data_IF_015775019859
#
_entry.id   IF_015775019859
#
_cell.length_a   1.000
_cell.length_b   1.000
_cell.length_c   1.000
_cell.angle_alpha   90.00
_cell.angle_beta   90.00
_cell.angle_gamma   90.00
#
_symmetry.space_group_name_H-M   'P 1'
#
loop_
_entity.id
_entity.type
_entity.pdbx_description
1 polymer ?
#
# COMPACT_ATOMS: atom_id res chain seq x y z
N UNK A 1 0.08 12.92 54.49
CA UNK A 1 -0.58 13.14 52.82
C UNK A 1 -0.97 12.42 51.98
N UNK A 2 -2.09 12.06 52.18
CA UNK A 2 -3.38 11.04 51.46
C UNK A 2 -3.32 11.77 50.23
N UNK A 3 -2.76 11.27 49.10
CA UNK A 3 -2.71 11.63 47.58
C UNK A 3 -4.06 10.11 47.15
N UNK A 4 -4.97 10.80 47.08
CA UNK A 4 -5.90 10.64 46.49
C UNK A 4 -5.97 9.96 44.98
N UNK A 5 -5.87 8.33 44.64
CA UNK A 5 -5.69 7.93 43.35
C UNK A 5 -7.35 7.79 43.24
N UNK A 6 -7.91 8.33 43.71
CA UNK A 6 -9.63 8.57 42.39
C UNK A 6 -9.44 7.89 41.04
N UNK A 7 -9.54 6.59 40.83
CA UNK A 7 -9.69 5.67 39.69
C UNK A 7 -11.10 5.72 39.48
N UNK A 8 -11.02 6.61 38.71
CA UNK A 8 -12.28 7.05 37.79
C UNK A 8 -12.23 5.37 37.17
N UNK A 9 -12.69 4.48 37.28
CA UNK A 9 -13.00 3.78 36.55
C UNK A 9 -13.68 4.17 35.33
N UNK A 10 -13.46 4.82 34.05
CA UNK A 10 -13.90 5.65 33.10
C UNK A 10 -14.42 4.39 32.55
N UNK A 11 -15.72 4.37 31.83
CA UNK A 11 -16.07 3.63 30.59
C UNK A 11 -15.01 3.45 29.97
N UNK A 12 -14.85 2.22 29.41
CA UNK A 12 -13.57 2.06 28.60
C UNK A 12 -13.43 2.71 27.73
N UNK A 13 -11.95 3.32 27.48
CA UNK A 13 -12.13 4.53 27.01
C UNK A 13 -12.32 4.37 25.27
N UNK A 14 -13.43 5.29 24.71
CA UNK A 14 -14.07 5.51 23.40
C UNK A 14 -15.52 4.43 23.11
N UNK A 15 -16.13 4.58 23.83
CA UNK A 15 -17.96 4.10 23.15
C UNK A 15 -17.88 4.90 22.33
N UNK A 16 -18.24 4.39 20.97
CA UNK A 16 -17.78 5.35 19.88
C UNK A 16 -16.80 5.45 18.93
N UNK A 17 -15.56 4.62 19.32
CA UNK A 17 -14.51 4.40 18.41
C UNK A 17 -14.94 3.86 17.41
N UNK A 18 -14.29 3.84 15.95
CA UNK A 18 -14.79 3.49 15.24
C UNK A 18 -13.70 2.99 14.64
N UNK A 19 -12.30 3.18 15.08
CA UNK A 19 -10.97 2.88 14.61
C UNK A 19 -10.57 2.05 14.11
N UNK A 20 -11.37 0.70 13.76
CA UNK A 20 -11.43 -0.45 13.08
C UNK A 20 -11.63 -0.18 11.53
N UNK A 21 -13.09 1.02 11.58
CA UNK A 21 -13.55 1.55 10.01
C UNK A 21 -12.69 1.56 9.17
N UNK A 22 -11.94 0.61 7.89
CA UNK A 22 -11.09 1.21 6.96
C UNK A 22 -10.97 2.63 6.36
N UNK A 23 -12.36 2.48 5.72
CA UNK A 23 -12.78 4.24 5.39
C UNK A 23 -12.33 4.88 6.19
N UNK A 24 -11.90 6.08 6.45
CA UNK A 24 -12.00 7.41 6.84
C UNK A 24 -13.78 8.05 6.97
N UNK A 25 -13.74 8.34 5.16
CA UNK A 25 -15.51 8.94 5.60
C UNK A 25 -16.60 8.45 5.73
N UNK A 26 -16.13 6.53 6.10
CA UNK A 26 -17.57 6.13 6.24
C UNK A 26 -17.40 6.27 7.86
N UNK A 27 -16.03 6.14 8.50
CA UNK A 27 -15.98 6.23 9.77
C UNK A 27 -16.75 7.46 10.61
N UNK A 28 -16.64 8.70 9.48
CA UNK A 28 -17.33 9.90 9.85
C UNK A 28 -18.12 9.75 9.85
N UNK A 29 -19.24 9.40 8.87
CA UNK A 29 -20.43 9.02 9.13
C UNK A 29 -20.84 8.13 10.13
N UNK A 30 -20.32 7.45 10.35
CA UNK A 30 -20.84 6.40 11.50
C UNK A 30 -20.46 7.28 13.18
N UNK A 31 -19.64 8.13 13.41
CA UNK A 31 -19.57 8.52 14.22
C UNK A 31 -20.71 9.50 14.51
N UNK A 32 -20.99 10.21 13.36
CA UNK A 32 -22.28 11.42 13.09
C UNK A 32 -22.83 10.82 13.23
N UNK A 33 -23.55 9.46 13.13
CA UNK A 33 -24.76 8.64 12.86
C UNK A 33 -25.23 8.32 15.10
N UNK A 34 -23.50 7.50 15.18
CA UNK A 34 -24.17 7.25 16.67
C UNK A 34 -24.29 8.48 17.68
N UNK A 35 -23.52 9.96 17.31
CA UNK A 35 -23.86 11.24 17.97
C UNK A 35 -25.83 11.50 17.54
N UNK A 36 -26.18 10.99 16.90
CA UNK A 36 -27.45 11.53 16.70
C UNK A 36 -28.33 10.28 17.26
N UNK A 37 -27.62 8.98 17.05
CA UNK A 37 -28.66 7.87 18.52
C UNK A 37 -28.37 8.18 19.19
N UNK A 38 -27.62 9.02 19.83
CA UNK A 38 -27.54 9.53 21.22
C UNK A 38 -28.39 10.69 21.74
N UNK A 39 -28.44 11.86 20.71
CA UNK A 39 -30.01 12.65 20.82
C UNK A 39 -31.00 12.19 20.39
N UNK A 40 -31.18 11.45 19.70
CA UNK A 40 -32.81 10.58 19.39
C UNK A 40 -33.04 10.13 20.92
N UNK A 41 -32.07 9.49 21.57
CA UNK A 41 -32.66 8.61 22.59
C UNK A 41 -32.98 9.55 23.58
N UNK A 42 -31.96 10.76 24.25
CA UNK A 42 -32.04 11.93 24.99
C UNK A 42 -33.67 12.94 24.16
N UNK A 43 -33.76 12.99 22.98
CA UNK A 43 -35.03 13.59 22.69
C UNK A 43 -36.58 12.40 22.58
N UNK A 44 -36.16 11.60 23.12
CA UNK A 44 -37.38 10.65 23.13
C UNK A 44 -37.71 9.61 21.97
N UNK A 45 -37.26 10.02 20.77
CA UNK A 45 -37.08 9.56 19.37
C UNK A 45 -37.10 8.02 19.05
N UNK A 46 -37.71 7.46 20.31
CA UNK A 46 -37.34 5.73 20.05
C UNK A 46 -37.30 5.06 18.80
N UNK A 47 -38.49 5.48 18.07
CA UNK A 47 -38.33 5.05 16.44
C UNK A 47 -36.63 4.91 15.79
N UNK A 48 -36.49 6.78 15.43
CA UNK A 48 -35.16 6.86 15.30
C UNK A 48 -33.97 6.02 15.53
N UNK A 49 -34.24 6.23 17.21
CA UNK A 49 -33.09 5.86 17.97
C UNK A 49 -32.91 3.99 17.22
N UNK A 50 -34.18 2.98 17.34
CA UNK A 50 -34.04 1.81 16.55
C UNK A 50 -33.24 1.83 15.08
N UNK A 51 -33.69 2.42 14.70
CA UNK A 51 -32.91 2.73 12.76
C UNK A 51 -31.92 3.33 12.76
N UNK A 52 -31.47 3.93 13.45
CA UNK A 52 -30.15 4.77 13.27
C UNK A 52 -28.97 3.32 14.09
N UNK A 53 -29.44 2.66 14.98
CA UNK A 53 -28.80 1.94 15.48
C UNK A 53 -28.84 0.44 14.68
N UNK A 54 -29.53 0.25 14.21
CA UNK A 54 -29.67 -1.03 12.93
C UNK A 54 -29.18 -0.45 11.82
N UNK A 55 -28.62 0.51 11.35
CA UNK A 55 -28.20 1.25 10.13
C UNK A 55 -26.27 1.25 10.55
N UNK A 56 -26.07 1.63 12.05
CA UNK A 56 -24.50 1.64 12.53
C UNK A 56 -24.14 -0.13 12.56
N UNK A 57 -25.29 -0.88 12.99
CA UNK A 57 -24.56 -2.49 13.04
C UNK A 57 -24.25 -2.77 11.51
N UNK A 58 -25.28 -2.40 10.61
CA UNK A 58 -25.05 -2.77 9.35
C UNK A 58 -23.85 -2.19 8.90
N UNK A 59 -23.74 -0.89 8.41
CA UNK A 59 -22.79 -0.43 8.13
C UNK A 59 -21.38 -0.99 9.01
N UNK A 60 -21.34 -0.95 10.07
CA UNK A 60 -20.10 -1.67 10.63
C UNK A 60 -19.45 -2.78 10.89
N UNK A 61 -20.56 -3.83 10.11
CA UNK A 61 -20.30 -5.31 9.87
C UNK A 61 -20.31 -5.43 8.54
N UNK A 62 -20.58 -4.27 7.82
CA UNK A 62 -20.31 -4.31 5.78
C UNK A 62 -18.80 -4.48 5.94
N UNK A 63 -18.17 -3.04 6.94
CA UNK A 63 -16.68 -2.78 6.83
C UNK A 63 -15.70 -3.91 7.29
N UNK A 64 -16.04 -4.53 8.01
CA UNK A 64 -15.49 -5.45 8.98
C UNK A 64 -15.05 -6.56 8.30
N UNK A 65 -16.54 -6.94 7.38
CA UNK A 65 -16.58 -8.21 6.51
C UNK A 65 -15.85 -8.29 5.14
N UNK A 66 -15.92 -6.79 4.53
CA UNK A 66 -14.85 -6.48 3.46
C UNK A 66 -13.67 -6.80 3.85
N UNK A 67 -13.14 -6.05 4.72
CA UNK A 67 -11.38 -5.70 5.65
C UNK A 67 -11.20 -7.11 5.65
N UNK A 68 -11.95 -7.54 6.91
CA UNK A 68 -11.48 -9.09 7.10
C UNK A 68 -11.73 -10.27 6.39
N UNK A 69 -12.84 -10.66 5.65
CA UNK A 69 -13.46 -11.59 5.26
C UNK A 69 -12.66 -12.00 4.03
N UNK A 70 -12.08 -11.50 2.97
CA UNK A 70 -11.56 -11.57 1.86
C UNK A 70 -13.27 -12.28 0.92
N UNK A 71 -13.72 -11.42 0.84
CA UNK A 71 -15.42 -12.01 0.41
C UNK A 71 -15.45 -11.76 -0.73
N UNK A 72 -15.34 -12.64 -1.99
CA UNK A 72 -15.98 -12.49 -2.89
C UNK A 72 -17.24 -11.92 -3.44
N UNK A 73 -18.09 -11.73 -2.24
CA UNK A 73 -19.62 -10.85 -2.56
C UNK A 73 -19.22 -9.23 -2.83
N UNK A 74 -20.00 -8.90 -3.69
CA UNK A 74 -20.06 -7.38 -3.85
C UNK A 74 -20.66 -6.88 -2.71
N UNK A 75 -20.74 -5.54 -2.91
CA UNK A 75 -21.05 -5.06 -1.60
C UNK A 75 -22.37 -4.67 -2.43
N UNK A 76 -23.18 -5.08 -2.93
CA UNK A 76 -24.91 -5.40 -3.13
C UNK A 76 -25.14 -6.60 -2.54
N UNK A 77 -24.15 -7.48 -2.71
CA UNK A 77 -24.55 -9.13 -2.54
C UNK A 77 -24.87 -8.65 -0.73
N UNK A 78 -24.03 -8.42 0.08
CA UNK A 78 -23.61 -8.32 1.46
C UNK A 78 -25.10 -7.15 2.03
N UNK A 79 -25.33 -6.12 0.91
CA UNK A 79 -26.39 -5.11 1.32
C UNK A 79 -27.91 -6.06 1.31
N UNK A 80 -28.29 -7.21 0.73
CA UNK A 80 -28.92 -7.70 0.43
C UNK A 80 -29.57 -8.73 1.76
N UNK A 81 -27.90 -9.13 2.55
CA UNK A 81 -27.88 -9.66 3.62
C UNK A 81 -28.97 -8.65 4.83
N UNK A 82 -29.48 -9.69 5.29
CA UNK A 82 -30.49 -8.96 6.66
C UNK A 82 -29.02 -9.38 7.75
N UNK A 83 -29.13 -8.23 9.15
CA UNK A 83 -28.27 -8.18 10.22
C UNK A 83 -27.98 -9.81 10.70
N UNK A 84 -28.63 -10.70 10.83
CA UNK A 84 -28.54 -11.73 11.50
C UNK A 84 -27.51 -12.85 10.14
N UNK A 85 -27.87 -12.17 9.15
CA UNK A 85 -26.81 -13.11 7.91
C UNK A 85 -25.36 -12.25 7.75
N UNK A 86 -25.54 -10.90 7.96
CA UNK A 86 -24.16 -10.19 8.47
C UNK A 86 -23.45 -10.66 9.54
N UNK A 87 -24.41 -10.63 10.75
CA UNK A 87 -23.05 -11.15 11.80
C UNK A 87 -23.02 -12.95 12.20
N UNK A 88 -23.38 -14.06 11.81
CA UNK A 88 -23.01 -14.70 10.90
C UNK A 88 -21.74 -15.05 10.24
N UNK A 89 -21.65 -14.18 9.07
CA UNK A 89 -20.46 -13.80 8.31
C UNK A 89 -19.84 -13.26 9.22
N UNK A 90 -19.42 -12.36 10.01
CA UNK A 90 -18.47 -11.48 10.68
C UNK A 90 -18.04 -13.27 11.55
N UNK A 91 -18.84 -14.12 12.21
CA UNK A 91 -18.87 -14.99 13.30
C UNK A 91 -17.40 -15.98 12.13
N UNK A 92 -18.25 -16.29 11.10
CA UNK A 92 -17.85 -17.05 10.10
C UNK A 92 -16.14 -16.83 9.53
N UNK A 93 -15.99 -15.57 9.37
CA UNK A 93 -14.15 -14.69 9.71
C UNK A 93 -13.62 -14.91 10.56
N UNK A 94 -14.27 -15.29 12.06
CA UNK A 94 -12.87 -15.59 13.08
C UNK A 94 -12.99 -16.76 13.08
N UNK A 95 -13.72 -17.63 12.64
CA UNK A 95 -13.95 -19.20 12.30
C UNK A 95 -12.93 -20.13 11.42
N UNK A 96 -12.80 -19.01 10.09
CA UNK A 96 -12.66 -20.02 8.69
C UNK A 96 -10.97 -19.33 8.85
N UNK A 97 -10.52 -17.88 8.93
CA UNK A 97 -9.29 -17.29 9.66
C UNK A 97 -8.29 -17.89 10.41
N UNK A 98 -9.17 -18.91 11.61
CA UNK A 98 -8.35 -19.58 12.21
C UNK A 98 -7.91 -21.24 11.95
N UNK A 99 -8.87 -21.35 10.77
CA UNK A 99 -8.62 -22.82 10.20
C UNK A 99 -8.43 -23.40 8.92
N UNK A 100 -8.07 -22.12 8.03
CA UNK A 100 -8.04 -22.02 6.70
C UNK A 100 -6.86 -21.04 6.31
N UNK A 101 -5.42 -21.14 4.96
CA UNK A 101 -5.13 -19.95 4.65
C UNK A 101 -6.00 -19.15 4.39
N UNK A 102 -5.16 -18.20 4.16
CA UNK A 102 -5.93 -16.83 3.40
C UNK A 102 -6.10 -16.78 1.53
N UNK A 103 -5.11 -18.13 1.20
CA UNK A 103 -4.88 -17.95 -0.48
C UNK A 103 -6.39 -18.03 -1.42
N UNK A 104 -7.83 -18.47 -0.58
CA UNK A 104 -9.00 -18.19 -1.06
C UNK A 104 -9.89 -17.20 -0.82
N UNK A 105 -10.46 -16.62 -1.48
CA UNK A 105 -11.65 -15.59 -1.24
C UNK A 105 -13.05 -16.64 -0.66
N UNK A 106 -13.47 -16.27 0.36
CA UNK A 106 -14.34 -17.04 0.91
C UNK A 106 -15.45 -16.53 0.14
N UNK A 107 -16.71 -17.54 0.05
CA UNK A 107 -18.08 -17.04 -0.26
C UNK A 107 -18.74 -16.16 0.67
N UNK A 108 -19.60 -15.38 0.17
CA UNK A 108 -20.69 -15.03 1.75
C UNK A 108 -21.41 -16.03 2.25
N UNK A 109 -21.97 -17.26 1.69
CA UNK A 109 -22.52 -18.35 2.05
C UNK A 109 -21.67 -19.20 2.66
N UNK A 110 -20.05 -19.27 2.71
CA UNK A 110 -19.41 -20.13 3.40
C UNK A 110 -19.53 -19.22 4.74
N UNK A 111 -18.60 -18.02 4.71
CA UNK A 111 -18.76 -17.32 5.61
C UNK A 111 -19.99 -17.29 6.91
N UNK A 112 -21.76 -17.27 6.34
CA UNK A 112 -22.54 -17.16 7.16
C UNK A 112 -22.56 -18.52 7.35
N UNK A 113 -22.37 -20.05 6.94
CA UNK A 113 -22.45 -21.36 7.46
C UNK A 113 -21.54 -21.19 8.28
N UNK A 114 -20.60 -20.93 8.35
CA UNK A 114 -19.20 -21.12 9.33
C UNK A 114 -19.57 -20.68 10.69
N UNK A 115 -20.45 -19.37 10.67
CA UNK A 115 -20.65 -18.83 11.82
C UNK A 115 -21.85 -19.23 12.40
N UNK A 116 -22.88 -20.01 11.28
CA UNK A 116 -24.13 -20.48 11.83
C UNK A 116 -23.85 -21.53 12.49
N UNK A 117 -23.25 -22.60 12.09
CA UNK A 117 -22.12 -23.83 13.08
C UNK A 117 -21.33 -23.48 14.08
N UNK A 118 -20.23 -22.52 14.09
CA UNK A 118 -20.13 -21.81 15.23
C UNK A 118 -21.00 -21.54 15.96
N UNK A 119 -21.88 -20.62 16.00
CA UNK A 119 -22.54 -20.24 17.02
C UNK A 119 -23.40 -21.43 17.54
N UNK A 120 -23.79 -22.28 16.86
CA UNK A 120 -24.47 -23.38 17.46
C UNK A 120 -23.53 -24.58 18.08
N UNK A 121 -22.56 -24.47 17.84
CA UNK A 121 -21.22 -25.16 19.09
C UNK A 121 -21.18 -24.27 20.22
N UNK A 122 -21.29 -24.97 21.59
CA UNK A 122 -20.97 -23.98 22.93
C UNK A 122 -19.26 -23.42 23.20
N UNK A 123 -18.45 -23.25 21.69
CA UNK A 123 -17.65 -22.38 21.83
C UNK A 123 -17.93 -21.04 22.27
N UNK A 124 -16.71 -20.41 23.04
CA UNK A 124 -16.94 -19.08 23.18
C UNK A 124 -15.68 -18.30 21.99
N UNK A 125 -16.78 -17.48 21.65
CA UNK A 125 -16.34 -16.22 20.60
C UNK A 125 -16.93 -15.03 21.19
N UNK A 126 -16.29 -13.68 20.39
CA UNK A 126 -16.05 -12.24 20.96
C UNK A 126 -17.37 -11.99 20.28
N UNK A 127 -18.03 -12.76 19.56
CA UNK A 127 -19.11 -11.90 18.88
C UNK A 127 -20.67 -12.95 19.43
N UNK A 128 -20.32 -14.04 19.92
CA UNK A 128 -21.38 -14.85 20.50
C UNK A 128 -22.39 -13.68 21.05
N UNK A 129 -22.13 -12.93 22.09
CA UNK A 129 -22.91 -12.21 22.79
C UNK A 129 -23.33 -11.31 21.68
N UNK A 130 -23.08 -10.94 21.05
CA UNK A 130 -23.84 -9.73 20.04
C UNK A 130 -24.62 -10.49 19.43
N UNK A 131 -24.38 -11.66 18.17
CA UNK A 131 -25.44 -12.64 18.21
C UNK A 131 -26.74 -12.76 18.69
N UNK A 132 -26.55 -13.00 20.23
CA UNK A 132 -27.57 -13.13 21.21
C UNK A 132 -28.48 -11.65 21.27
N UNK A 133 -27.91 -10.61 21.05
CA UNK A 133 -28.31 -9.65 21.35
C UNK A 133 -29.17 -9.03 20.38
N UNK A 134 -28.43 -9.47 18.95
CA UNK A 134 -29.24 -9.19 17.63
C UNK A 134 -30.01 -9.76 17.20
N UNK A 135 -30.90 -11.18 17.90
CA UNK A 135 -32.12 -11.18 17.79
C UNK A 135 -33.26 -10.47 18.80
N UNK A 136 -33.25 -9.37 19.52
CA UNK A 136 -33.93 -8.41 19.87
C UNK A 136 -34.17 -7.61 19.02
N UNK A 137 -33.09 -7.07 17.83
CA UNK A 137 -32.84 -6.34 17.80
C UNK A 137 -32.73 -6.30 16.00
N UNK A 138 -32.96 -7.49 15.17
CA UNK A 138 -32.87 -8.19 13.74
C UNK A 138 -34.09 -7.35 13.50
N UNK A 139 -35.51 -6.88 13.76
CA UNK A 139 -36.78 -6.53 12.82
C UNK A 139 -36.76 -4.55 12.96
N UNK A 140 -35.63 -4.08 13.45
CA UNK A 140 -35.53 -2.61 13.48
C UNK A 140 -35.73 -1.43 12.45
N UNK A 141 -35.06 -1.98 11.29
CA UNK A 141 -35.12 -1.48 10.13
C UNK A 141 -36.66 -1.80 9.63
N UNK A 142 -36.99 -2.42 10.11
CA UNK A 142 -38.55 -2.90 9.59
C UNK A 142 -39.76 -2.05 10.08
N UNK A 143 -39.68 -1.12 11.34
CA UNK A 143 -39.92 -0.09 12.08
C UNK A 143 -39.98 0.96 11.13
N UNK A 144 -39.24 1.51 9.61
CA UNK A 144 -39.42 2.36 9.19
C UNK A 144 -41.13 2.33 8.05
N UNK A 145 -41.76 1.54 8.26
CA UNK A 145 -43.12 1.33 7.48
C UNK A 145 -43.54 1.11 8.48
N UNK A 146 -44.61 2.41 8.50
CA UNK A 146 -45.69 2.21 9.48
C UNK A 146 -47.06 1.34 9.20
N UNK A 147 -47.51 0.54 8.20
CA UNK A 147 -47.88 -0.45 7.87
C UNK A 147 -47.31 -1.11 8.22
N UNK A 148 -46.25 -1.70 9.09
CA UNK A 148 -45.72 -3.20 9.56
C UNK A 148 -45.87 -3.28 10.49
N UNK A 149 -45.69 -1.75 11.27
CA UNK A 149 -45.91 -1.31 12.53
C UNK A 149 -47.54 -1.83 13.16
N UNK A 150 -48.26 -1.53 12.56
CA UNK A 150 -49.80 -1.90 12.73
C UNK A 150 -49.93 -3.41 12.54
N UNK A 151 -49.27 -3.97 11.42
CA UNK A 151 -49.44 -5.38 11.52
C UNK A 151 -48.91 -6.43 12.45
N UNK A 152 -47.54 -6.34 12.82
CA UNK A 152 -47.33 -6.76 13.59
C UNK A 152 -47.47 -6.49 15.03
N UNK A 153 -47.98 -5.43 15.14
CA UNK A 153 -47.98 -4.72 16.82
C UNK A 153 -46.99 -4.39 17.12
N UNK A 154 -45.55 -4.35 17.02
CA UNK A 154 -44.18 -3.97 17.55
C UNK A 154 -43.95 -2.56 17.37
N UNK A 155 -44.15 -2.04 18.97
CA UNK A 155 -44.20 -0.59 18.87
C UNK A 155 -42.90 -0.16 19.14
N UNK A 156 -41.92 0.46 18.99
CA UNK A 156 -40.48 1.71 19.13
C UNK A 156 -40.85 2.07 20.43
N UNK A 157 -40.73 1.14 21.38
CA UNK A 157 -40.37 1.83 23.10
C UNK A 157 -38.81 2.38 23.21
N UNK A 158 -39.04 2.91 24.99
CA UNK A 158 -37.92 3.36 25.66
C UNK A 158 -36.90 1.64 25.41
N UNK A 159 -37.45 0.71 25.91
CA UNK A 159 -36.66 -0.01 25.94
C UNK A 159 -36.17 -1.34 25.05
N UNK A 160 -37.20 -1.07 24.13
CA UNK A 160 -36.22 -1.63 22.96
C UNK A 160 -35.27 -0.64 22.02
N UNK A 161 -35.40 0.87 22.53
CA UNK A 161 -34.12 1.84 21.76
C UNK A 161 -33.23 1.63 22.74
N UNK A 162 -33.45 1.36 24.05
CA UNK A 162 -31.77 0.99 24.83
C UNK A 162 -31.35 -0.21 24.67
N UNK A 163 -32.40 -1.29 24.31
CA UNK A 163 -31.39 -2.31 23.59
C UNK A 163 -30.79 -2.13 22.43
N UNK A 164 -31.35 -1.66 21.96
CA UNK A 164 -30.90 -0.99 20.20
C UNK A 164 -29.32 -0.54 20.56
N UNK A 165 -29.16 0.50 21.47
CA UNK A 165 -27.92 0.96 21.67
C UNK A 165 -27.23 -0.11 22.35
N UNK A 166 -27.55 -0.87 23.54
CA UNK A 166 -26.42 -1.29 23.89
C UNK A 166 -25.91 -2.41 23.03
N UNK A 167 -26.91 -3.37 22.28
CA UNK A 167 -26.46 -4.04 20.64
C UNK A 167 -25.31 -3.07 19.89
N UNK A 168 -25.38 -2.30 19.88
CA UNK A 168 -24.68 -1.04 18.87
C UNK A 168 -23.68 -0.69 19.87
N UNK A 169 -23.25 -0.46 20.86
CA UNK A 169 -22.28 -0.35 22.22
C UNK A 169 -21.14 -1.44 21.92
N UNK A 170 -22.17 -2.90 22.24
CA UNK A 170 -21.39 -3.91 22.50
C UNK A 170 -20.91 -4.54 21.19
N UNK A 171 -21.01 -4.34 19.90
CA UNK A 171 -21.29 -4.94 18.74
C UNK A 171 -19.78 -3.39 18.11
N UNK A 172 -19.62 -2.31 18.39
CA UNK A 172 -18.66 -1.48 17.93
C UNK A 172 -17.49 -2.39 19.02
N UNK A 173 -17.61 -2.30 19.84
CA UNK A 173 -16.50 -2.45 21.43
C UNK A 173 -16.10 -4.06 20.72
N UNK A 174 -16.98 -5.37 20.62
CA UNK A 174 -16.14 -6.38 20.00
C UNK A 174 -15.40 -6.47 18.58
N UNK A 175 -16.25 -5.79 17.60
CA UNK A 175 -15.26 -5.61 16.28
C UNK A 175 -13.93 -4.71 16.45
N UNK A 176 -13.91 -3.64 17.57
CA UNK A 176 -12.73 -2.92 17.97
C UNK A 176 -11.84 -4.01 18.41
N UNK A 177 -12.06 -4.85 19.49
CA UNK A 177 -11.32 -5.59 20.27
C UNK A 177 -11.11 -6.93 19.14
N UNK A 178 -11.42 -7.36 18.37
CA UNK A 178 -11.38 -8.13 16.91
C UNK A 178 -10.45 -7.69 16.34
N UNK A 179 -10.99 -6.83 15.92
CA UNK A 179 -9.64 -5.38 14.48
C UNK A 179 -8.13 -5.45 15.16
N UNK A 180 -8.10 -5.03 16.77
CA UNK A 180 -7.11 -5.19 17.35
C UNK A 180 -5.92 -6.21 17.23
N UNK A 181 -6.91 -7.11 17.92
CA UNK A 181 -6.03 -8.24 17.86
C UNK A 181 -5.68 -9.36 16.67
N UNK A 182 -6.05 -9.00 15.50
CA UNK A 182 -5.63 -9.44 14.42
C UNK A 182 -4.68 -8.39 13.43
N UNK A 183 -5.10 -6.91 13.54
CA UNK A 183 -4.30 -6.15 13.03
C UNK A 183 -3.58 -5.26 14.64
N UNK A 184 -2.99 -5.62 15.25
CA UNK A 184 -2.19 -4.78 16.28
C UNK A 184 -1.69 -3.70 16.23
N UNK A 185 -0.82 -3.55 14.68
CA UNK A 185 -0.17 -2.39 13.97
C UNK A 185 -0.74 -1.26 13.50
N UNK A 186 -1.13 -0.28 13.50
CA UNK A 186 -0.77 1.74 12.86
C UNK A 186 0.10 1.32 12.17
N UNK A 187 -0.04 2.11 11.19
CA UNK A 187 1.34 2.76 9.96
C UNK A 187 2.45 3.73 11.11
N UNK A 188 1.73 4.40 12.06
CA UNK A 188 2.75 5.21 12.77
C UNK A 188 3.63 4.28 13.67
N UNK A 189 3.20 2.32 13.76
CA UNK A 189 3.73 2.12 14.59
C UNK A 189 5.09 1.09 13.92
N UNK A 190 4.64 1.00 12.12
CA UNK A 190 5.18 0.67 11.59
C UNK A 190 6.62 1.49 11.13
N UNK A 191 6.48 2.87 10.67
CA UNK A 191 7.27 3.80 11.16
C UNK A 191 8.24 4.29 12.25
N UNK A 192 7.65 3.97 13.31
CA UNK A 192 8.01 4.44 14.61
C UNK A 192 9.10 3.10 14.80
N UNK A 193 8.60 2.22 14.72
CA UNK A 193 9.38 0.58 14.73
C UNK A 193 10.72 0.64 13.56
N UNK A 194 10.83 0.93 12.46
CA UNK A 194 11.92 1.17 11.78
C UNK A 194 12.98 2.36 12.00
N UNK A 195 12.08 2.92 12.66
CA UNK A 195 12.99 4.30 13.46
C UNK A 195 13.80 4.23 14.52
N UNK A 196 12.92 3.36 15.43
CA UNK A 196 13.36 3.54 16.68
C UNK A 196 14.19 2.30 17.08
N UNK A 197 14.04 0.64 16.18
CA UNK A 197 14.55 -0.42 16.80
C UNK A 197 15.47 -1.18 15.59
N UNK A 198 16.78 -1.21 15.26
CA UNK A 198 17.59 -1.90 14.51
C UNK A 198 17.46 -3.48 14.35
N UNK A 199 16.42 -3.87 15.61
CA UNK A 199 16.33 -5.45 15.84
C UNK A 199 15.23 -6.02 15.05
N UNK A 200 14.37 -4.64 14.43
CA UNK A 200 13.06 -5.36 14.25
C UNK A 200 12.86 -5.32 12.11
N UNK A 201 14.19 -5.26 11.92
CA UNK A 201 14.29 -5.51 10.11
C UNK A 201 13.73 -6.80 10.20
N UNK A 202 14.38 -8.30 11.14
CA UNK A 202 13.43 -9.22 10.95
C UNK A 202 12.28 -9.57 11.10
N UNK A 203 11.57 -8.76 11.94
CA UNK A 203 10.38 -8.87 11.77
C UNK A 203 9.41 -7.89 11.41
N UNK A 204 9.65 -7.33 10.35
CA UNK A 204 9.22 -6.05 9.54
C UNK A 204 8.18 -6.51 8.59
N UNK A 205 8.48 -7.86 7.96
CA UNK A 205 7.26 -8.34 6.85
C UNK A 205 6.60 -8.69 7.82
N UNK A 206 6.15 -9.63 9.38
CA UNK A 206 5.25 -9.71 10.20
C UNK A 206 4.31 -8.66 10.54
N UNK A 207 5.38 -7.60 10.94
CA UNK A 207 4.61 -6.53 11.26
C UNK A 207 3.31 -5.59 10.36
N UNK A 208 3.92 -5.66 8.97
CA UNK A 208 3.29 -5.52 8.11
C UNK A 208 2.15 -5.90 7.63
N UNK A 209 2.31 -7.47 7.65
CA UNK A 209 1.14 -8.50 7.48
C UNK A 209 0.01 -8.45 8.28
N UNK A 210 0.70 -7.71 9.49
CA UNK A 210 -0.39 -7.29 11.01
C UNK A 210 -0.78 -6.01 10.74
N UNK A 211 -0.33 -5.43 9.85
CA UNK A 211 -1.41 -4.15 10.26
C UNK A 211 -2.59 -3.88 9.21
N UNK A 212 -3.21 -3.65 9.50
CA UNK A 212 -4.82 -3.18 8.38
C UNK A 212 -4.56 -2.67 6.79
N UNK A 213 -5.53 -3.29 6.66
CA UNK A 213 -5.50 -2.50 4.81
C UNK A 213 -5.45 -0.92 5.03
N UNK A 214 -6.18 -0.37 5.50
CA UNK A 214 -6.10 1.00 5.79
C UNK A 214 -4.87 1.60 5.61
N UNK A 215 -3.98 1.50 6.89
CA UNK A 215 -3.17 1.72 7.73
C UNK A 215 -1.75 1.31 6.80
N UNK A 216 -1.85 0.24 5.86
CA UNK A 216 -0.72 -0.35 4.73
C UNK A 216 -0.98 1.07 3.60
N UNK A 217 -2.40 1.41 3.28
CA UNK A 217 -2.65 2.25 2.35
C UNK A 217 -1.95 4.03 2.80
N UNK A 218 -2.05 4.16 3.97
CA UNK A 218 -2.37 5.57 4.42
C UNK A 218 -0.27 5.44 5.03
N UNK A 219 0.28 4.41 4.97
CA UNK A 219 1.86 4.31 5.28
C UNK A 219 2.50 4.26 3.62
N UNK A 220 1.73 3.52 2.83
CA UNK A 220 2.19 3.79 1.47
C UNK A 220 1.84 5.50 1.08
N UNK A 221 0.65 5.92 1.31
CA UNK A 221 0.63 7.49 0.42
C UNK A 221 1.17 8.44 1.27
N UNK A 222 1.24 8.24 2.32
CA UNK A 222 1.45 9.87 3.50
C UNK A 222 2.98 9.27 4.04
N UNK A 223 2.63 8.32 4.96
CA UNK A 223 3.63 8.16 6.24
C UNK A 223 5.26 7.73 5.62
N UNK A 224 4.83 7.19 5.03
CA UNK A 224 6.61 6.44 4.35
C UNK A 224 7.09 7.58 3.69
N UNK A 225 6.93 7.83 2.59
CA UNK A 225 7.07 9.24 1.69
C UNK A 225 7.29 9.75 2.27
N UNK A 226 6.81 10.97 3.77
CA UNK A 226 6.97 11.85 4.42
C UNK A 226 8.49 11.73 5.14
N UNK A 227 8.32 10.33 5.82
CA UNK A 227 9.47 9.73 7.28
C UNK A 227 10.50 9.87 6.02
N UNK A 228 10.91 9.22 4.40
CA UNK A 228 11.77 9.31 3.80
C UNK A 228 12.39 10.68 3.47
N UNK A 229 11.31 11.40 3.00
CA UNK A 229 12.01 13.00 2.75
C UNK A 229 12.20 13.72 3.85
N UNK A 230 11.84 13.77 5.25
CA UNK A 230 12.48 14.41 6.23
C UNK A 230 13.80 13.72 7.03
N UNK A 231 13.81 12.63 6.38
CA UNK A 231 15.30 11.43 6.56
C UNK A 231 16.09 11.68 5.66
N UNK A 232 16.10 12.52 4.40
CA UNK A 232 16.47 13.11 3.60
C UNK A 232 17.09 14.01 3.52
N UNK A 233 15.84 14.70 4.07
CA UNK A 233 16.52 16.44 4.19
C UNK A 233 17.29 16.87 5.58
N UNK A 234 17.35 15.63 6.79
CA UNK A 234 18.79 15.95 7.41
C UNK A 234 19.77 15.65 6.70
N UNK A 235 19.78 14.53 5.89
CA UNK A 235 21.04 14.15 5.34
C UNK A 235 21.41 15.55 4.66
N UNK A 236 20.78 16.31 3.33
CA UNK A 236 20.78 16.90 2.92
C UNK A 236 21.58 18.41 3.26
N UNK A 237 21.16 18.72 4.55
CA UNK A 237 21.02 19.75 5.37
C UNK A 237 22.63 19.67 5.99
N UNK A 238 23.21 18.55 6.15
CA UNK A 238 24.50 18.20 7.71
C UNK A 238 25.76 19.14 7.15
N UNK A 239 26.02 19.60 7.87
CA UNK A 239 26.86 20.43 7.66
C UNK A 239 28.07 20.01 6.99
N UNK A 240 29.03 19.73 5.91
CA UNK A 240 30.19 18.70 5.40
C UNK A 240 30.59 19.29 4.29
N UNK A 241 31.67 19.36 4.30
CA UNK A 241 32.31 19.44 2.63
C UNK A 241 31.68 18.55 1.58
N UNK A 242 30.86 19.06 0.66
CA UNK A 242 30.22 18.22 -0.08
C UNK A 242 31.61 17.98 -1.18
N UNK A 243 32.73 17.50 -1.11
CA UNK A 243 33.62 16.85 -1.63
C UNK A 243 33.36 15.97 -2.96
N UNK A 244 33.32 15.87 -3.64
CA UNK A 244 33.19 15.40 -4.94
C UNK A 244 31.73 14.01 -4.84
N UNK A 245 30.71 14.91 -5.71
CA UNK A 245 29.22 13.44 -5.45
C UNK A 245 29.15 12.26 -6.02
N UNK A 246 30.17 11.76 -6.86
CA UNK A 246 30.61 10.50 -7.30
C UNK A 246 30.82 9.52 -6.28
N UNK A 247 31.68 9.74 -5.31
CA UNK A 247 31.86 8.84 -4.51
C UNK A 247 31.38 8.64 -3.13
N UNK A 248 29.89 8.40 -3.34
CA UNK A 248 29.35 8.24 -1.70
C UNK A 248 29.64 7.01 -1.53
N UNK A 249 30.79 6.61 -1.61
CA UNK A 249 31.28 4.92 -0.51
C UNK A 249 32.63 5.23 0.01
N UNK A 250 32.98 6.52 -0.13
CA UNK A 250 34.28 6.61 0.83
C UNK A 250 34.08 7.69 1.75
N UNK A 251 33.10 7.44 2.86
CA UNK A 251 33.09 8.43 4.26
C UNK A 251 34.21 7.83 5.14
N UNK A 252 35.20 8.53 5.50
CA UNK A 252 35.55 8.10 6.66
C UNK A 252 35.24 8.89 7.27
N UNK A 253 34.69 8.50 8.35
CA UNK A 253 34.19 8.52 9.76
C UNK A 253 35.24 9.61 10.48
N UNK A 254 34.18 11.15 10.57
CA UNK A 254 34.57 12.13 12.00
C UNK A 254 33.56 12.04 12.86
N UNK A 255 33.73 12.09 14.18
CA UNK A 255 32.76 11.83 14.94
C UNK A 255 31.42 12.87 15.35
N UNK A 256 31.48 13.81 14.49
CA UNK A 256 30.29 14.54 13.86
C UNK A 256 29.55 13.48 12.52
N UNK A 257 29.86 12.58 12.42
CA UNK A 257 29.21 11.84 11.40
C UNK A 257 28.14 10.97 11.59
N UNK A 258 27.56 10.90 13.24
CA UNK A 258 26.57 9.86 13.79
C UNK A 258 25.75 10.35 13.61
N UNK A 259 25.01 11.56 13.01
CA UNK A 259 23.54 11.68 12.69
C UNK A 259 23.41 11.53 10.70
N UNK A 260 24.38 11.86 10.53
CA UNK A 260 24.49 11.53 8.67
C UNK A 260 24.03 9.89 8.87
N UNK A 261 24.79 8.97 9.21
CA UNK A 261 24.71 7.84 9.35
C UNK A 261 23.89 6.71 9.93
N UNK A 262 23.17 7.70 10.69
CA UNK A 262 21.60 7.62 11.34
C UNK A 262 20.64 7.77 10.47
N UNK A 263 20.75 8.99 9.97
CA UNK A 263 20.03 9.58 8.78
C UNK A 263 19.91 8.33 7.23
N UNK A 264 21.41 8.44 6.93
CA UNK A 264 21.67 7.27 5.72
C UNK A 264 20.47 6.12 6.11
N UNK A 265 20.57 5.20 7.38
CA UNK A 265 20.18 4.10 7.73
C UNK A 265 18.69 4.00 7.60
N UNK A 266 18.09 5.31 8.70
CA UNK A 266 16.43 5.89 8.29
C UNK A 266 15.97 5.83 6.63
N UNK A 267 16.63 6.31 5.58
CA UNK A 267 16.16 6.45 4.41
C UNK A 267 15.73 4.76 4.48
N UNK A 268 17.17 4.13 3.98
CA UNK A 268 17.39 2.46 4.31
C UNK A 268 16.35 1.83 4.16
N UNK A 269 15.33 2.23 5.97
CA UNK A 269 14.81 1.26 6.24
C UNK A 269 13.16 1.92 6.21
N UNK A 270 13.14 3.11 5.96
CA UNK A 270 11.86 3.69 5.57
C UNK A 270 11.36 2.91 3.88
N UNK A 271 12.49 2.79 3.31
CA UNK A 271 12.45 2.29 2.20
C UNK A 271 12.17 1.40 2.21
N UNK A 272 12.71 -0.24 2.94
CA UNK A 272 12.46 -1.18 3.04
C UNK A 272 11.00 -1.61 3.51
N UNK A 273 10.42 -0.71 4.84
CA UNK A 273 9.09 -0.60 4.68
C UNK A 273 8.29 0.00 4.03
N UNK A 274 8.64 0.42 3.35
CA UNK A 274 7.52 0.76 1.95
C UNK A 274 7.55 -0.19 0.81
N UNK A 275 8.73 -1.14 0.28
CA UNK A 275 8.55 -1.85 -0.33
C UNK A 275 8.01 -2.79 0.09
N UNK A 276 7.93 -3.74 1.37
CA UNK A 276 7.42 -4.61 1.99
C UNK A 276 6.02 -4.11 2.18
N UNK A 277 5.58 -3.15 2.03
CA UNK A 277 3.87 -2.76 2.21
C UNK A 277 3.36 -2.52 0.89
N UNK A 278 4.23 -2.30 0.07
CA UNK A 278 3.68 -2.15 -1.46
C UNK A 278 3.63 -3.98 -1.69
N UNK A 279 4.58 -4.76 -1.55
CA UNK A 279 4.83 -5.95 -1.66
C UNK A 279 3.65 -6.74 -1.64
N UNK A 280 3.02 -6.18 -0.09
CA UNK A 280 1.72 -6.82 0.75
C UNK A 280 0.25 -6.36 0.16
N UNK A 281 0.79 -5.21 -0.28
CA UNK A 281 -1.28 -4.18 -0.95
C UNK A 281 -1.57 -5.01 -1.98
N UNK A 282 -3.10 -4.79 -1.74
CA UNK A 282 -3.92 -4.76 -2.77
C UNK A 282 -3.32 -4.08 -4.13
N UNK A 283 -4.25 -4.37 -5.48
CA UNK A 283 -4.01 -3.72 -6.57
C UNK A 283 -4.33 -1.85 -6.83
N UNK A 284 -5.37 -1.80 -6.09
CA UNK A 284 -5.54 -0.32 -5.39
C UNK A 284 -5.53 0.69 -4.91
N UNK A 285 -4.66 -0.19 -3.77
CA UNK A 285 -3.47 0.45 -2.43
C UNK A 285 -2.25 0.45 -3.27
N UNK A 286 -1.73 -0.12 -4.13
CA UNK A 286 -0.59 0.09 -4.86
C UNK A 286 -0.70 1.13 -6.19
N UNK A 287 -1.96 1.14 -7.21
CA UNK A 287 -2.34 2.40 -7.64
C UNK A 287 -2.48 3.69 -6.82
N UNK A 288 -2.91 3.71 -5.85
CA UNK A 288 -3.12 4.68 -4.94
C UNK A 288 -1.70 5.55 -4.42
N UNK A 289 -0.75 4.55 -3.55
CA UNK A 289 0.64 4.29 -3.62
C UNK A 289 2.09 5.32 -4.96
N UNK A 290 1.13 4.63 -6.09
CA UNK A 290 2.11 5.39 -7.91
C UNK A 290 1.60 6.35 -7.87
N UNK A 291 0.27 6.76 -7.30
CA UNK A 291 -0.22 8.40 -7.95
C UNK A 291 0.18 9.11 -6.82
N UNK A 292 0.41 9.20 -5.84
CA UNK A 292 1.17 9.71 -4.64
C UNK A 292 2.56 9.96 -5.17
N UNK A 293 3.11 8.87 -5.49
CA UNK A 293 4.29 9.29 -6.05
C UNK A 293 4.79 10.00 -6.78
N UNK A 294 3.84 9.67 -7.85
CA UNK A 294 3.88 10.73 -9.49
C UNK A 294 3.42 12.30 -8.45
N UNK A 295 2.32 12.53 -7.82
CA UNK A 295 2.21 13.76 -7.30
C UNK A 295 3.58 14.45 -6.43
N UNK A 296 4.41 13.63 -6.13
CA UNK A 296 5.50 14.44 -5.68
C UNK A 296 6.32 14.53 -6.41
N UNK A 297 6.14 13.93 -7.74
CA UNK A 297 7.43 13.80 -8.32
C UNK A 297 7.28 15.61 -9.48
N UNK A 298 6.09 15.92 -9.00
CA UNK A 298 5.39 17.48 -9.77
C UNK A 298 6.07 18.54 -8.96
N UNK A 299 5.76 18.08 -7.64
CA UNK A 299 5.35 19.42 -6.49
C UNK A 299 7.39 19.50 -6.31
N UNK A 300 7.67 18.10 -5.80
CA UNK A 300 9.07 18.64 -5.56
C UNK A 300 10.58 19.06 -6.32
N UNK A 301 11.98 19.37 -5.22
CA UNK A 301 12.59 19.76 -6.23
C UNK A 301 13.54 18.95 -6.98
N UNK A 302 14.19 18.81 -7.98
CA UNK A 302 14.79 17.80 -9.11
C UNK A 302 16.08 16.84 -7.97
N UNK A 303 16.31 16.95 -6.83
CA UNK A 303 17.19 16.50 -5.92
C UNK A 303 16.55 15.46 -5.06
N UNK A 304 14.90 15.88 -4.19
CA UNK A 304 14.27 15.21 -4.17
C UNK A 304 13.73 14.15 -4.65
N UNK A 305 13.40 14.77 -5.89
CA UNK A 305 12.24 13.85 -7.06
C UNK A 305 13.75 12.42 -7.42
N UNK A 306 14.94 12.85 -8.02
CA UNK A 306 15.89 11.87 -7.59
C UNK A 306 15.62 11.08 -6.89
N UNK A 307 15.87 11.22 -5.77
CA UNK A 307 15.95 10.20 -4.66
C UNK A 307 14.32 9.35 -4.20
N UNK A 308 13.62 10.24 -4.23
CA UNK A 308 12.00 9.38 -4.51
C UNK A 308 12.08 8.40 -5.59
N UNK A 309 12.80 8.46 -6.64
CA UNK A 309 12.83 7.76 -7.70
C UNK A 309 13.62 6.47 -7.65
N UNK A 310 14.49 7.10 -6.81
CA UNK A 310 15.96 5.59 -6.26
C UNK A 310 15.64 4.97 -5.86
N UNK A 311 14.59 5.19 -4.66
CA UNK A 311 14.51 4.58 -3.22
C UNK A 311 13.09 3.96 -3.39
N UNK A 312 12.01 4.81 -3.16
CA UNK A 312 10.52 4.22 -3.46
C UNK A 312 10.29 3.58 -4.44
N UNK A 313 10.76 3.94 -5.79
CA UNK A 313 10.12 3.16 -7.36
C UNK A 313 11.07 2.41 -7.77
N UNK A 314 10.14 1.04 -8.06
CA UNK A 314 10.38 0.08 -9.02
C UNK A 314 9.80 -0.19 -10.03
N UNK A 315 10.39 0.25 -11.44
CA UNK A 315 9.80 0.91 -12.43
C UNK A 315 8.92 -0.77 -13.09
N UNK A 316 9.13 -2.31 -12.58
CA UNK A 316 8.26 -2.86 -12.83
C UNK A 316 6.67 -2.69 -12.27
N UNK A 317 6.92 -1.80 -11.26
CA UNK A 317 5.49 -2.06 -10.63
C UNK A 317 4.75 -0.75 -11.29
N UNK A 318 5.22 0.17 -11.95
CA UNK A 318 4.25 1.08 -13.03
C UNK A 318 3.26 0.10 -13.43
N UNK A 319 3.47 -1.39 -14.10
CA UNK A 319 2.02 -1.85 -14.65
C UNK A 319 0.91 -1.87 -13.12
N UNK A 320 0.83 -1.30 -12.57
CA UNK A 320 0.07 -1.32 -11.34
C UNK A 320 -0.85 0.65 -11.39
N UNK A 321 -0.02 1.36 -12.01
CA UNK A 321 -0.35 3.08 -12.62
C UNK A 321 -1.09 3.24 -13.24
N UNK A 322 -1.52 4.41 -13.26
CA UNK A 322 -2.48 5.05 -14.27
C UNK A 322 -1.85 4.81 -15.61
N UNK A 323 -1.90 4.96 -16.70
CA UNK A 323 -1.50 5.89 -17.83
C UNK A 323 -1.04 6.85 -17.98
N UNK A 324 -1.74 7.78 -17.03
CA UNK A 324 -1.08 9.00 -17.11
C UNK A 324 0.51 9.32 -16.07
N UNK A 325 0.00 8.85 -14.93
CA UNK A 325 1.32 9.04 -14.12
C UNK A 325 2.30 8.00 -14.16
N UNK A 326 1.98 6.60 -15.69
CA UNK A 326 3.09 5.79 -15.72
C UNK A 326 3.61 6.64 -17.32
N UNK A 327 3.25 7.68 -17.88
CA UNK A 327 3.67 8.65 -18.75
C UNK A 327 4.94 9.65 -18.19
N UNK A 328 3.69 10.18 -16.59
CA UNK A 328 4.91 11.21 -16.15
C UNK A 328 6.17 10.80 -15.83
N UNK A 329 6.16 9.86 -14.57
CA UNK A 329 7.14 9.20 -14.14
C UNK A 329 8.06 8.37 -15.06
N UNK A 330 7.81 6.99 -16.06
CA UNK A 330 8.76 7.16 -17.49
C UNK A 330 9.24 8.34 -17.78
N UNK A 331 8.85 9.14 -18.51
CA UNK A 331 9.17 10.99 -19.13
C UNK A 331 10.52 11.43 -17.76
N UNK A 332 10.53 11.73 -16.15
CA UNK A 332 11.03 12.28 -15.72
C UNK A 332 12.46 11.26 -15.19
N UNK A 333 12.08 9.47 -15.84
CA UNK A 333 13.02 8.81 -15.63
C UNK A 333 14.34 9.13 -16.53
N UNK A 334 13.21 9.21 -17.94
CA UNK A 334 14.35 9.32 -19.01
C UNK A 334 15.24 10.62 -18.94
N UNK A 335 14.66 11.67 -18.63
CA UNK A 335 14.94 13.23 -18.77
C UNK A 335 16.11 13.03 -17.65
N UNK A 336 16.10 12.31 -16.71
CA UNK A 336 17.36 12.13 -15.30
C UNK A 336 18.22 11.01 -16.31
N UNK A 337 17.83 10.15 -16.88
CA UNK A 337 18.86 9.45 -17.81
C UNK A 337 19.95 9.92 -18.80
N UNK A 338 18.65 10.91 -19.56
CA UNK A 338 19.41 11.94 -20.81
C UNK A 338 20.47 12.99 -19.99
N UNK A 339 20.56 13.49 -19.01
CA UNK A 339 21.16 14.18 -18.22
C UNK A 339 22.10 13.90 -17.14
N UNK A 340 21.64 12.82 -17.36
CA UNK A 340 23.17 12.81 -16.26
C UNK A 340 23.58 10.86 -16.64
N UNK A 341 23.99 10.94 -17.91
CA UNK A 341 24.67 9.62 -18.07
C UNK A 341 25.44 8.57 -17.81
N UNK A 342 26.32 9.12 -17.00
CA UNK A 342 27.28 8.70 -16.41
C UNK A 342 27.43 7.89 -14.84
N UNK A 343 25.65 8.23 -14.58
CA UNK A 343 25.09 8.17 -13.12
C UNK A 343 25.24 6.57 -13.05
N UNK A 344 25.29 5.36 -12.77
CA UNK A 344 25.54 4.05 -12.05
C UNK A 344 24.09 4.06 -11.67
N UNK A 345 23.77 4.43 -10.99
CA UNK A 345 22.36 4.66 -9.74
C UNK A 345 21.42 5.22 -10.42
N UNK A 346 21.28 6.34 -11.52
CA UNK A 346 20.04 6.54 -12.61
C UNK A 346 19.94 5.33 -13.26
N UNK A 347 20.80 4.42 -14.08
CA UNK A 347 20.60 3.05 -14.90
C UNK A 347 19.98 2.32 -14.00
N UNK A 348 20.40 2.05 -12.52
CA UNK A 348 20.07 0.83 -11.53
C UNK A 348 18.57 1.24 -11.24
N UNK A 349 18.19 2.65 -10.91
CA UNK A 349 16.93 2.67 -10.81
C UNK A 349 15.57 2.93 -12.28
N UNK A 350 16.36 3.07 -13.14
CA UNK A 350 15.12 2.30 -14.55
C UNK A 350 15.11 0.73 -15.34
N UNK A 351 15.98 -0.22 -13.79
CA UNK A 351 15.72 -1.49 -14.00
C UNK A 351 14.07 -1.75 -14.36
N UNK A 352 13.72 -2.01 -15.64
CA UNK A 352 12.07 -2.28 -15.82
C UNK A 352 11.36 -1.49 -16.24
N UNK A 353 12.41 -0.52 -16.87
CA UNK A 353 11.80 0.85 -17.76
C UNK A 353 10.90 0.37 -18.87
N UNK A 354 11.93 -0.63 -19.47
CA UNK A 354 11.86 -1.08 -21.22
C UNK A 354 10.42 -1.47 -21.35
N UNK A 355 9.91 -2.12 -20.73
CA UNK A 355 7.81 -2.68 -20.79
C UNK A 355 7.34 -1.76 -21.33
N UNK A 356 7.83 -0.32 -20.25
CA UNK A 356 6.64 1.15 -20.50
C UNK A 356 7.01 2.14 -21.75
N UNK A 357 8.50 2.03 -22.03
CA UNK A 357 8.82 2.61 -23.54
C UNK A 357 7.87 2.57 -24.30
N UNK A 358 7.84 3.85 -25.21
CA UNK A 358 7.05 4.12 -26.51
C UNK A 358 8.03 4.22 -27.87
N UNK A 359 8.02 3.56 -29.19
CA UNK A 359 9.40 3.76 -29.86
C UNK A 359 10.21 4.80 -29.99
N UNK A 360 9.91 6.05 -30.22
CA UNK A 360 10.24 7.10 -29.82
C UNK A 360 10.81 7.46 -28.24
N UNK A 361 10.37 7.24 -27.35
CA UNK A 361 11.12 7.18 -25.91
C UNK A 361 12.35 6.21 -25.89
N UNK A 362 12.27 4.85 -26.66
CA UNK A 362 12.71 3.75 -26.97
C UNK A 362 14.36 4.17 -27.64
N UNK A 363 14.07 4.80 -28.87
CA UNK A 363 15.02 5.45 -29.31
C UNK A 363 16.07 6.55 -28.80
N UNK A 364 14.90 7.53 -28.29
CA UNK A 364 16.08 8.90 -27.36
C UNK A 364 16.88 7.79 -26.13
N UNK A 365 16.36 6.74 -25.51
CA UNK A 365 17.25 6.27 -24.70
C UNK A 365 17.99 5.49 -25.31
N UNK A 366 17.77 5.04 -26.27
CA UNK A 366 18.75 4.32 -27.14
C UNK A 366 20.05 5.34 -27.68
N UNK A 367 19.72 6.01 -28.02
CA UNK A 367 20.62 7.73 -28.50
C UNK A 367 21.36 7.93 -27.55
N UNK A 368 21.19 8.02 -26.18
CA UNK A 368 21.93 8.76 -25.19
C UNK A 368 22.49 7.35 -24.82
N UNK A 369 22.41 6.40 -24.47
CA UNK A 369 23.03 5.51 -23.56
C UNK A 369 24.34 4.51 -24.99
N UNK A 370 23.68 4.70 -25.99
CA UNK A 370 24.92 4.16 -26.93
C UNK A 370 25.45 5.63 -27.97
N UNK A 371 24.78 6.97 -27.35
CA UNK A 371 25.57 7.82 -27.94
C UNK A 371 26.91 8.35 -27.21
N UNK A 372 27.31 9.72 -27.67
CA UNK A 372 28.57 10.58 -27.69
C UNK A 372 28.61 10.91 -26.01
N UNK A 373 27.63 10.36 -24.69
CA UNK A 373 28.25 10.57 -23.70
C UNK A 373 28.26 10.02 -22.77
N UNK A 374 29.20 8.56 -23.17
CA UNK A 374 29.67 7.75 -22.11
C UNK A 374 30.84 7.86 -22.24
N UNK A 375 31.94 8.56 -21.25
CA UNK A 375 33.13 7.90 -21.78
C UNK A 375 33.66 6.39 -21.72
N UNK A 376 34.80 5.99 -22.52
CA UNK A 376 34.90 4.81 -23.25
C UNK A 376 35.00 3.51 -22.60
N UNK A 377 34.02 2.76 -22.56
CA UNK A 377 34.40 1.27 -23.07
C UNK A 377 35.39 0.39 -22.12
N UNK A 378 35.90 1.03 -21.29
CA UNK A 378 37.16 0.69 -20.28
C UNK A 378 36.69 -0.67 -19.54
N UNK A 379 37.85 -1.25 -18.88
CA UNK A 379 36.73 -2.49 -17.72
C UNK A 379 36.48 -2.07 -16.76
N UNK A 380 36.76 -0.96 -16.21
CA UNK A 380 35.77 0.45 -15.48
C UNK A 380 35.05 1.18 -15.46
N UNK A 381 34.39 1.01 -16.74
CA UNK A 381 33.65 1.95 -17.07
C UNK A 381 31.59 2.03 -16.98
N UNK A 382 31.30 3.03 -16.64
CA UNK A 382 29.90 3.15 -16.94
C UNK A 382 29.62 2.40 -18.55
N UNK A 383 30.29 2.74 -19.12
CA UNK A 383 29.82 2.56 -20.73
C UNK A 383 29.34 0.61 -20.83
N UNK A 384 30.00 -0.19 -19.92
CA UNK A 384 29.36 -1.64 -19.40
C UNK A 384 27.84 -1.84 -18.93
N UNK A 385 27.34 -0.60 -17.92
CA UNK A 385 26.69 -0.71 -17.35
C UNK A 385 25.27 -0.18 -18.53
N UNK A 386 25.70 0.54 -19.46
CA UNK A 386 24.31 0.96 -19.81
C UNK A 386 24.68 0.01 -21.20
N UNK A 387 25.06 -0.60 -21.83
CA UNK A 387 25.09 -1.90 -22.34
C UNK A 387 24.57 -3.00 -22.10
N UNK A 388 24.70 -3.33 -20.40
CA UNK A 388 24.01 -4.28 -20.00
C UNK A 388 22.89 -4.05 -19.23
N UNK A 389 22.34 -2.88 -18.77
CA UNK A 389 21.02 -1.91 -19.25
C UNK A 389 20.40 -1.97 -20.15
N UNK A 390 20.45 -1.86 -21.27
CA UNK A 390 20.13 -1.92 -22.50
C UNK A 390 19.64 -2.91 -22.98
N UNK A 391 20.49 -4.34 -22.67
CA UNK A 391 20.22 -5.84 -23.17
C UNK A 391 19.19 -5.68 -22.25
N UNK A 392 19.22 -5.93 -20.92
CA UNK A 392 18.32 -6.32 -19.96
C UNK A 392 16.93 -5.78 -20.25
N UNK A 393 16.60 -4.35 -20.56
CA UNK A 393 15.70 -3.58 -20.91
C UNK A 393 14.38 -4.20 -22.44
N UNK A 394 16.02 -4.55 -23.55
CA UNK A 394 15.26 -5.10 -24.55
C UNK A 394 14.62 -5.86 -24.30
N UNK A 395 14.91 -6.91 -23.67
CA UNK A 395 14.65 -8.28 -23.72
C UNK A 395 12.26 -8.06 -23.15
N UNK A 396 12.52 -7.20 -22.42
CA UNK A 396 10.73 -6.98 -22.11
C UNK A 396 10.34 -6.22 -22.75
N UNK A 397 11.02 -5.11 -23.47
CA UNK A 397 10.38 -3.78 -24.54
C UNK A 397 9.02 -4.69 -25.43
N UNK A 398 8.03 -3.70 -25.85
CA UNK A 398 7.31 -3.51 -26.60
C UNK A 398 8.21 -4.24 -28.32
N UNK A 399 7.81 -5.32 -29.18
CA UNK A 399 8.17 -5.26 -30.16
C UNK A 399 8.57 -4.29 -31.06
N UNK A 400 7.64 -3.06 -31.01
CA UNK A 400 7.74 -1.37 -31.59
C UNK A 400 8.84 -1.12 -31.09
N UNK A 401 9.14 -0.65 -29.83
CA UNK A 401 10.23 -0.47 -29.10
C UNK A 401 11.57 -0.95 -29.05
N UNK A 402 11.65 -1.90 -28.86
CA UNK A 402 12.98 -3.27 -29.61
C UNK A 402 13.50 -2.51 -30.90
N UNK A 403 12.33 -2.87 -31.87
CA UNK A 403 13.09 -2.46 -33.66
C UNK A 403 13.52 -1.04 -33.33
N UNK A 404 12.74 -0.07 -32.50
CA UNK A 404 13.21 1.47 -32.62
C UNK A 404 14.24 1.55 -31.78
N UNK A 405 15.13 0.61 -31.50
CA UNK A 405 16.17 0.83 -30.52
C UNK A 405 17.12 -0.32 -31.43
N UNK A 406 16.46 -0.86 -31.96
CA UNK A 406 17.75 -2.07 -32.71
C UNK A 406 18.15 -1.53 -33.82
N UNK A 407 17.08 -0.23 -34.60
CA UNK A 407 17.48 0.52 -35.84
C UNK A 407 18.31 1.76 -35.35
N UNK A 408 18.59 2.27 -34.03
CA UNK A 408 18.87 3.31 -33.63
C UNK A 408 20.69 2.64 -33.53
N UNK A 409 20.95 1.71 -32.98
CA UNK A 409 21.51 0.93 -32.56
C UNK A 409 22.70 0.47 -34.08
N UNK A 410 22.13 0.15 -35.44
CA UNK A 410 22.28 0.10 -36.37
C UNK A 410 22.88 0.99 -36.95
N UNK A 411 22.37 2.54 -37.02
CA UNK A 411 22.68 3.51 -37.81
C UNK A 411 23.78 4.16 -36.91
N UNK A 412 23.82 4.11 -35.39
CA UNK A 412 25.10 4.78 -34.70
C UNK A 412 25.99 3.55 -34.88
N UNK A 413 25.98 2.49 -35.35
CA UNK A 413 26.82 1.15 -35.33
C UNK A 413 27.88 1.41 -36.62
N UNK A 414 26.91 1.94 -37.81
CA UNK A 414 27.30 2.66 -39.38
C UNK A 414 28.16 3.83 -39.47
N UNK A 415 27.54 4.71 -38.68
CA UNK A 415 28.26 5.88 -38.14
C UNK A 415 29.95 6.31 -37.67
N UNK A 416 29.73 4.98 -36.53
CA UNK A 416 31.10 5.00 -35.63
C UNK A 416 31.83 4.05 -36.92
N UNK A 417 31.43 3.14 -37.71
CA UNK A 417 32.43 2.66 -38.36
C UNK A 417 33.00 3.83 -39.59
N UNK A 418 32.83 4.54 -39.47
CA UNK A 418 33.29 5.49 -40.76
C UNK A 418 34.17 6.90 -40.08
N UNK A 419 34.24 6.31 -38.27
CA UNK A 419 34.80 7.75 -37.52
C UNK A 419 36.25 6.93 -37.26
N UNK A 420 37.20 7.11 -37.38
CA UNK A 420 38.91 6.74 -37.28
C UNK A 420 38.68 6.61 -35.71
N UNK A 421 39.33 5.49 -35.00
CA UNK A 421 39.62 5.44 -33.42
C UNK A 421 37.95 5.00 -32.61
N UNK A 422 36.81 4.91 -33.84
CA UNK A 422 35.81 4.27 -32.91
C UNK A 422 35.07 2.69 -33.41
N UNK A 423 35.96 2.14 -33.49
CA UNK A 423 36.02 0.80 -33.91
C UNK A 423 35.75 -0.47 -32.92
N UNK A 424 36.47 -0.43 -31.84
CA UNK A 424 35.78 -1.03 -30.69
C UNK A 424 34.83 -0.87 -29.97
N UNK A 425 34.32 0.79 -30.28
CA UNK A 425 32.70 0.63 -29.74
C UNK A 425 31.73 0.67 -30.93
N UNK A 426 32.22 0.15 -32.05
CA UNK A 426 30.83 0.26 -33.73
C UNK A 426 31.63 -1.11 -33.14
N UNK A 427 32.35 -2.31 -32.96
CA UNK A 427 32.26 -3.58 -32.52
C UNK A 427 31.02 -3.87 -31.46
N UNK A 428 31.61 -3.39 -30.24
CA UNK A 428 30.64 -3.73 -29.04
C UNK A 428 29.01 -3.30 -29.35
N UNK A 429 28.45 -2.65 -29.74
CA UNK A 429 27.11 -2.06 -30.75
C UNK A 429 27.02 -3.67 -31.33
N UNK A 430 27.82 -4.18 -32.57
CA UNK A 430 27.50 -5.16 -33.34
C UNK A 430 27.27 -6.34 -32.09
N UNK A 431 28.16 -6.69 -31.29
CA UNK A 431 28.01 -7.66 -30.27
C UNK A 431 26.29 -7.76 -29.02
N UNK A 432 26.17 -6.10 -29.13
CA UNK A 432 24.85 -6.29 -28.49
C UNK A 432 23.54 -6.62 -30.01
N UNK A 433 23.54 -6.29 -31.33
CA UNK A 433 22.52 -6.12 -32.07
C UNK A 433 22.83 -7.94 -32.15
N UNK A 434 23.62 -8.74 -32.39
CA UNK A 434 24.00 -10.11 -32.95
C UNK A 434 23.36 -10.71 -31.62
N UNK A 435 23.11 -9.88 -30.18
CA UNK A 435 23.06 -10.87 -29.12
C UNK A 435 21.12 -10.64 -29.47
N UNK A 436 20.58 -9.39 -29.63
CA UNK A 436 18.92 -9.32 -30.04
C UNK A 436 18.46 -10.23 -30.75
N UNK A 437 19.11 -10.26 -32.21
CA UNK A 437 19.33 -10.51 -33.51
C UNK A 437 18.68 -12.92 -32.97
N UNK A 438 19.81 -13.32 -32.16
CA UNK A 438 19.97 -14.69 -32.02
C UNK A 438 18.40 -14.91 -31.10
N UNK A 439 17.75 -13.80 -30.21
CA UNK A 439 16.30 -14.28 -29.44
C UNK A 439 17.17 -14.89 -28.53
N UNK A 440 18.09 -14.78 -28.08
CA UNK A 440 18.54 -15.34 -27.00
C UNK A 440 17.70 -15.03 -25.76
N UNK A 441 17.58 -15.99 -24.89
CA UNK A 441 16.65 -15.95 -23.49
C UNK A 441 17.34 -15.51 -22.94
N UNK A 442 16.99 -14.46 -22.22
CA UNK A 442 18.23 -13.52 -20.95
C UNK A 442 18.74 -14.91 -20.39
N UNK A 443 19.87 -14.16 -20.15
CA UNK A 443 20.94 -15.09 -19.16
C UNK A 443 20.27 -15.45 -18.08
N UNK A 444 20.29 -16.95 -17.87
CA UNK A 444 19.75 -17.43 -16.94
C UNK A 444 20.36 -17.24 -15.80
N UNK A 445 20.00 -16.64 -14.73
CA UNK A 445 19.72 -16.74 -13.15
C UNK A 445 19.48 -15.60 -12.12
N UNK A 446 18.27 -15.03 -12.94
CA UNK A 446 17.47 -14.35 -11.94
C UNK A 446 15.68 -15.06 -11.95
N UNK A 447 16.22 -16.14 -11.12
CA UNK A 447 14.35 -16.28 -10.86
C UNK A 447 14.14 -15.42 -10.34
N UNK A 448 13.07 -14.48 -10.63
CA UNK A 448 12.12 -13.86 -10.09
C UNK A 448 10.88 -14.76 -9.46
N UNK A 449 11.39 -14.77 -8.22
CA UNK A 449 10.77 -15.19 -6.83
C UNK A 449 9.74 -14.28 -7.18
N UNK A 450 8.27 -14.68 -7.60
CA UNK A 450 7.06 -13.51 -7.35
C UNK A 450 6.68 -13.90 -5.73
#
# INVERSE_FOLDING_TARGET
MTGNTDSKEGLPDGIGDFGFVGSADLRTSLQSDYAELEKALQGELWKSACVLAGSIAEAALLDYIDILGHCSATQEDLAREMLPGLINAAVGIDVLTASQPQAVAWSLTDLTQAGRDALRSDSDYALRTVYLMSSAVKDFRNLIHPGRELRLREKADRNIAMAARAFVDRLILELGRESRRRFPYSAEDVINKVQCDEGARTVLLDIVRKTRPSEISRLLVDLAPKAYLDSLSLLLNAPGPVQDQDDLDFFNKTPDDVNVADAKSLCKWVTQAYCLAFDSASTDQKRAALHAIASLLVKRSSSEVTNIELHLLRMPTLQYASTEDQLLIVGDVLDRIQVYPSGKRFIESGGGIGAFLTPEQSAGLAETLLGKGWPLWGPQSTGKEAKDFLRREYSIMPADSARSVSAVADRLRRKLGTVKGSEDRAKSIQELLDYWDRGSPPPDGVSHSS
#
